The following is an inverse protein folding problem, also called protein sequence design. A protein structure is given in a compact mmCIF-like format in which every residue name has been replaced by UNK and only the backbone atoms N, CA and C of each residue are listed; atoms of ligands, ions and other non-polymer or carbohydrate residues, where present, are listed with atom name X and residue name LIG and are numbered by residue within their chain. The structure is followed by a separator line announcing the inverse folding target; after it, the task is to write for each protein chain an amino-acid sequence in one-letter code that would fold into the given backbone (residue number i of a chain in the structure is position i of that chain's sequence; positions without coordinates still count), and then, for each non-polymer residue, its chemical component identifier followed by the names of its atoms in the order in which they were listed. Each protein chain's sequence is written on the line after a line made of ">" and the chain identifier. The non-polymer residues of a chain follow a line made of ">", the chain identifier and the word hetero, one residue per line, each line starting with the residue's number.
data_IF_455207824540
#
_entry.id   IF_455207824540
#
_cell.length_a   1.000
_cell.length_b   1.000
_cell.length_c   1.000
_cell.angle_alpha   90.00
_cell.angle_beta   90.00
_cell.angle_gamma   90.00
#
_symmetry.space_group_name_H-M   'P 1'
#
loop_
_entity.id
_entity.type
_entity.pdbx_description
1 polymer ?
#
# COMPACT_ATOMS: atom_id res chain seq x y z
N UNK A 1 2.13 8.30 30.53
CA UNK A 1 2.17 8.65 29.25
C UNK A 1 1.32 8.71 29.00
N UNK A 2 0.42 9.80 28.48
CA UNK A 2 -1.03 10.19 27.96
C UNK A 2 -0.97 9.63 26.68
N UNK A 3 -1.28 8.32 26.54
CA UNK A 3 -1.52 7.44 25.17
C UNK A 3 -1.80 8.44 23.69
N UNK A 4 -0.72 8.15 23.01
CA UNK A 4 -0.89 8.60 21.47
C UNK A 4 -2.48 8.25 20.80
N UNK A 5 -3.02 9.36 20.57
CA UNK A 5 -4.85 9.28 20.21
C UNK A 5 -4.54 7.99 19.06
N UNK A 6 -5.20 7.37 18.93
CA UNK A 6 -5.66 6.38 18.11
C UNK A 6 -6.75 6.69 16.76
N UNK A 7 -6.36 6.83 15.60
CA UNK A 7 -7.67 7.12 14.70
C UNK A 7 -8.00 5.94 14.69
N UNK A 8 -9.20 5.02 15.12
CA UNK A 8 -9.78 3.47 14.82
C UNK A 8 -10.05 3.44 13.70
N UNK A 9 -11.06 4.70 13.49
CA UNK A 9 -11.61 4.35 11.87
C UNK A 9 -10.61 4.58 10.68
N UNK A 10 -9.27 5.22 10.83
CA UNK A 10 -8.71 5.42 9.84
C UNK A 10 -7.76 4.11 10.00
N UNK A 11 -7.88 3.11 10.70
CA UNK A 11 -7.24 1.68 10.69
C UNK A 11 -8.15 0.84 10.76
N UNK A 12 -9.15 0.99 10.26
CA UNK A 12 -10.92 -0.13 9.65
C UNK A 12 -10.19 0.15 8.36
N UNK A 13 -10.20 1.20 8.07
CA UNK A 13 -10.39 1.78 6.48
C UNK A 13 -9.47 1.68 5.90
N UNK A 14 -8.10 1.29 6.58
CA UNK A 14 -6.37 0.49 6.32
C UNK A 14 -6.80 -0.59 5.65
N UNK A 15 -7.83 -1.94 6.51
CA UNK A 15 -8.12 -3.29 6.38
C UNK A 15 -8.98 -3.31 4.88
N UNK A 16 -9.62 -2.22 5.02
CA UNK A 16 -10.74 -2.28 4.02
C UNK A 16 -9.79 -2.24 2.44
N UNK A 17 -9.10 -0.79 2.44
CA UNK A 17 -8.27 -0.69 1.49
C UNK A 17 -7.26 -1.61 1.05
N UNK A 18 -6.63 -2.88 2.10
CA UNK A 18 -5.82 -3.68 1.45
C UNK A 18 -6.59 -4.61 0.98
N UNK A 19 -7.82 -5.36 1.85
CA UNK A 19 -8.67 -5.84 0.83
C UNK A 19 -9.37 -5.77 -0.66
N UNK A 20 -9.33 -4.56 -0.96
CA UNK A 20 -9.32 -4.07 -2.00
C UNK A 20 -8.42 -4.30 -3.46
N UNK A 21 -6.98 -4.51 -2.64
CA UNK A 21 -5.59 -4.43 -3.22
C UNK A 21 -6.15 -5.88 -3.46
N UNK A 22 -5.84 -6.58 -2.73
CA UNK A 22 -6.09 -8.00 -2.62
C UNK A 22 -7.19 -8.80 -3.84
N UNK A 23 -8.29 -7.88 -4.01
CA UNK A 23 -9.29 -8.59 -4.66
C UNK A 23 -8.95 -8.03 -6.31
N UNK A 24 -8.81 -6.61 -6.21
CA UNK A 24 -7.95 -6.01 -7.64
C UNK A 24 -6.94 -7.36 -8.41
N UNK A 25 -5.78 -7.84 -7.47
CA UNK A 25 -4.97 -8.60 -7.75
C UNK A 25 -5.04 -10.03 -8.55
N UNK A 26 -6.43 -10.67 -7.32
CA UNK A 26 -7.14 -11.73 -7.99
C UNK A 26 -8.14 -11.77 -9.56
N UNK A 27 -8.69 -10.42 -9.53
CA UNK A 27 -9.31 -10.34 -10.82
C UNK A 27 -8.40 -9.83 -11.95
N UNK A 28 -7.14 -9.38 -11.47
CA UNK A 28 -6.09 -9.41 -12.66
C UNK A 28 -5.41 -10.87 -13.00
N UNK A 29 -5.47 -11.84 -11.95
CA UNK A 29 -5.32 -13.20 -11.72
C UNK A 29 -5.72 -13.71 -13.31
N UNK A 30 -7.77 -13.33 -12.75
CA UNK A 30 -8.16 -14.14 -13.72
C UNK A 30 -9.03 -13.01 -15.11
N UNK A 31 -7.88 -12.12 -15.57
CA UNK A 31 -7.95 -11.33 -16.72
C UNK A 31 -9.22 -10.66 -16.60
N UNK A 32 -9.42 -10.74 -15.87
CA UNK A 32 -10.88 -9.42 -15.21
C UNK A 32 -10.70 -7.69 -14.57
N UNK A 33 -9.48 -7.00 -14.82
CA UNK A 33 -8.77 -6.11 -14.50
C UNK A 33 -10.17 -5.21 -14.03
N UNK A 34 -11.16 -5.33 -14.89
CA UNK A 34 -12.68 -4.21 -14.90
C UNK A 34 -13.18 -3.95 -14.29
N UNK A 35 -13.23 -5.55 -13.28
CA UNK A 35 -13.91 -5.69 -11.92
C UNK A 35 -14.01 -5.14 -11.21
N UNK A 36 -12.50 -4.42 -10.96
CA UNK A 36 -12.26 -3.43 -9.53
C UNK A 36 -11.32 -2.39 -10.39
N UNK A 37 -11.72 -1.67 -11.50
CA UNK A 37 -10.45 -0.65 -11.96
C UNK A 37 -9.80 -0.13 -11.65
N UNK A 38 -10.71 0.64 -9.99
CA UNK A 38 -10.07 1.68 -9.68
C UNK A 38 -9.16 1.08 -8.17
N UNK A 39 -9.76 -0.28 -7.86
CA UNK A 39 -8.90 -0.67 -6.18
C UNK A 39 -7.33 -0.04 -5.98
N UNK A 40 -6.67 0.07 -7.01
CA UNK A 40 -5.08 0.89 -6.89
C UNK A 40 -5.27 1.86 -6.41
N UNK A 41 -6.29 2.70 -6.02
CA UNK A 41 -6.15 3.89 -5.83
C UNK A 41 -6.17 3.63 -4.15
N UNK A 42 -6.60 2.83 -3.80
CA UNK A 42 -6.22 2.35 -2.11
C UNK A 42 -4.64 2.90 -1.65
N UNK A 43 -3.60 2.51 -2.73
CA UNK A 43 -2.35 2.68 -2.40
C UNK A 43 -2.26 4.39 -1.94
N UNK A 44 -3.29 5.44 -2.44
CA UNK A 44 -2.99 6.45 -2.26
C UNK A 44 -3.61 7.13 -0.87
N UNK A 45 -4.91 6.10 -0.55
CA UNK A 45 -4.64 6.11 0.72
C UNK A 45 -3.40 5.57 2.17
N UNK A 46 -3.00 4.85 1.54
CA UNK A 46 -1.98 4.33 2.18
C UNK A 46 -0.92 5.44 2.38
N UNK A 47 -0.43 6.20 1.56
CA UNK A 47 0.64 7.52 1.30
C UNK A 47 -0.01 8.43 2.06
N UNK A 48 -1.20 8.68 2.26
CA UNK A 48 -2.29 10.00 2.50
C UNK A 48 -1.86 9.87 4.11
N UNK A 49 -2.38 8.96 4.47
CA UNK A 49 -2.03 8.12 5.96
C UNK A 49 -0.72 7.94 6.50
N UNK A 50 0.08 7.67 5.70
CA UNK A 50 1.37 7.60 5.97
C UNK A 50 2.01 9.29 5.97
N UNK A 51 1.53 9.97 5.49
CA UNK A 51 1.77 11.57 5.78
C UNK A 51 1.38 12.43 6.82
N UNK A 52 -0.24 11.57 6.97
CA UNK A 52 -0.98 12.12 8.25
C UNK A 52 -0.06 11.39 9.45
N UNK A 53 0.21 10.32 9.84
CA UNK A 53 0.89 9.75 10.82
C UNK A 53 1.84 10.29 11.12
N UNK A 54 2.72 10.62 9.88
CA UNK A 54 4.15 11.38 10.35
C UNK A 54 4.30 12.70 11.49
N UNK A 55 3.13 13.46 11.07
CA UNK A 55 2.53 14.67 11.66
C UNK A 55 2.26 13.97 13.60
N UNK A 56 1.51 13.20 13.02
CA UNK A 56 0.14 12.83 14.86
C UNK A 56 1.45 11.96 15.98
N UNK A 57 2.46 11.16 14.71
CA UNK A 57 3.02 10.32 15.83
C UNK A 57 4.71 10.76 16.57
N UNK A 58 4.67 11.71 15.73
CA UNK A 58 5.98 12.31 15.38
C UNK A 58 6.48 13.82 15.77
N UNK A 59 5.58 14.74 15.23
CA UNK A 59 6.06 16.35 15.16
C UNK A 59 6.16 16.78 16.49
N UNK A 60 5.24 16.23 17.51
CA UNK A 60 5.58 16.84 18.97
C UNK A 60 6.76 16.31 19.33
N UNK A 61 7.34 14.78 19.33
CA UNK A 61 8.47 14.74 19.89
C UNK A 61 10.11 15.30 18.92
N UNK A 62 9.36 15.85 17.96
CA UNK A 62 10.79 16.22 17.30
C UNK A 62 10.75 17.48 18.00
N UNK A 63 9.60 18.66 18.43
CA UNK A 63 9.74 19.51 18.52
C UNK A 63 10.25 19.68 20.53
N UNK A 64 10.01 18.46 20.88
CA UNK A 64 10.29 18.52 22.28
C UNK A 64 11.49 17.47 22.41
N UNK A 65 12.34 17.81 21.85
CA UNK A 65 13.58 16.84 21.19
C UNK A 65 13.80 15.32 21.95
N UNK A 66 12.81 14.71 22.38
CA UNK A 66 12.21 13.39 22.94
C UNK A 66 12.32 12.41 21.37
N UNK A 67 12.81 12.59 20.59
CA UNK A 67 13.34 11.83 19.69
C UNK A 67 14.31 12.39 18.77
N UNK A 68 15.60 11.27 18.41
CA UNK A 68 16.46 11.84 17.39
C UNK A 68 15.99 10.63 16.21
N UNK A 69 17.21 11.28 15.45
CA UNK A 69 16.94 10.77 13.35
C UNK A 69 17.45 9.22 13.78
N UNK A 70 18.19 8.63 14.13
CA UNK A 70 18.30 7.69 14.25
C UNK A 70 17.22 6.57 15.25
N UNK A 71 16.53 7.29 15.90
CA UNK A 71 16.10 6.57 16.95
C UNK A 71 14.74 6.59 15.71
N UNK A 72 14.16 7.47 15.31
CA UNK A 72 12.95 7.76 14.21
C UNK A 72 13.30 6.58 13.26
N UNK A 73 14.06 6.72 12.25
CA UNK A 73 14.78 5.53 11.32
C UNK A 73 14.73 4.17 11.64
N UNK A 74 15.35 3.91 13.26
CA UNK A 74 14.88 2.68 13.76
C UNK A 74 13.60 2.02 13.81
N UNK A 75 12.90 2.98 14.63
CA UNK A 75 11.32 2.75 14.53
C UNK A 75 10.75 2.76 13.58
N UNK A 76 10.93 3.07 12.40
CA UNK A 76 10.45 3.07 10.72
C UNK A 76 10.59 1.75 10.20
N UNK A 77 12.49 1.39 10.54
CA UNK A 77 12.68 0.14 9.95
C UNK A 77 11.91 -1.02 10.65
N UNK A 78 12.43 -1.16 11.75
CA UNK A 78 11.40 -2.53 12.30
C UNK A 78 9.87 -2.68 12.28
N UNK A 79 8.95 -1.36 11.64
CA UNK A 79 7.84 -1.53 11.24
C UNK A 79 7.89 -1.97 10.25
N UNK A 80 8.77 -1.67 9.24
CA UNK A 80 8.55 -1.76 7.60
C UNK A 80 9.40 -3.45 7.21
N UNK A 81 10.44 -3.24 8.16
CA UNK A 81 11.52 -4.27 7.05
C UNK A 81 11.43 -5.47 7.54
N UNK A 82 10.86 -6.17 8.42
CA UNK A 82 10.33 -7.50 8.86
C UNK A 82 9.10 -7.63 8.21
N UNK A 83 8.43 -7.38 7.89
CA UNK A 83 7.37 -7.81 6.16
C UNK A 83 8.02 -7.72 5.10
N UNK A 84 8.74 -6.94 5.00
CA UNK A 84 9.68 -6.79 3.56
C UNK A 84 10.63 -8.19 3.55
N UNK A 85 10.95 -8.45 4.65
CA UNK A 85 11.83 -9.76 5.02
C UNK A 85 10.70 -11.15 4.57
N UNK A 86 9.87 -10.95 5.63
CA UNK A 86 8.91 -12.39 5.71
C UNK A 86 8.69 -12.76 4.35
N UNK A 87 7.73 -11.20 3.78
CA UNK A 87 6.74 -11.27 2.35
C UNK A 87 7.57 -11.71 1.21
N UNK A 88 8.97 -10.97 1.19
CA UNK A 88 9.97 -12.04 0.48
C UNK A 88 10.20 -13.06 0.17
N UNK A 89 10.76 -13.63 1.46
CA UNK A 89 10.81 -15.12 1.27
C UNK A 89 9.87 -15.75 1.16
N UNK A 90 8.49 -15.39 1.36
CA UNK A 90 7.40 -15.82 1.00
C UNK A 90 7.32 -16.27 -0.97
N UNK A 91 7.50 -15.17 -1.62
CA UNK A 91 8.20 -14.78 -2.68
C UNK A 91 9.19 -15.78 -3.38
N UNK A 92 10.34 -15.77 -2.85
CA UNK A 92 11.30 -17.06 -3.17
C UNK A 92 10.94 -18.04 -2.96
N UNK A 93 10.18 -18.74 -1.75
CA UNK A 93 9.32 -20.10 -1.75
C UNK A 93 8.27 -20.09 -2.97
N UNK A 94 7.54 -19.43 -3.18
CA UNK A 94 6.50 -19.60 -4.33
C UNK A 94 7.19 -19.28 -5.83
N UNK A 95 8.73 -18.70 -5.92
CA UNK A 95 9.02 -19.14 -7.15
C UNK A 95 10.16 -20.27 -7.59
N UNK A 96 10.44 -21.14 -6.04
CA UNK A 96 11.39 -22.41 -6.16
C UNK A 96 9.45 -23.59 -6.51
N UNK A 97 9.02 -23.44 -5.86
CA UNK A 97 7.40 -24.12 -6.63
C UNK A 97 7.51 -23.79 -7.85
N UNK A 98 7.33 -22.58 -8.29
CA UNK A 98 6.16 -22.31 -9.87
C UNK A 98 7.16 -22.40 -10.68
N UNK A 99 8.49 -22.04 -10.51
CA UNK A 99 9.77 -21.92 -11.06
C UNK A 99 9.23 -20.46 -12.55
N UNK A 100 9.67 -21.03 -13.83
CA UNK A 100 9.25 -20.32 -15.02
C UNK A 100 8.29 -19.95 -15.06
N UNK A 101 7.04 -20.15 -14.59
CA UNK A 101 5.55 -19.73 -14.24
C UNK A 101 5.34 -18.72 -13.91
N UNK A 102 6.57 -18.63 -12.60
CA UNK A 102 6.49 -16.90 -11.94
C UNK A 102 6.90 -15.97 -12.95
N UNK A 103 7.48 -16.40 -13.99
CA UNK A 103 8.11 -15.57 -14.22
C UNK A 103 7.55 -14.18 -15.35
N UNK A 104 6.13 -14.25 -15.73
CA UNK A 104 5.41 -13.16 -15.97
C UNK A 104 5.82 -11.81 -15.78
N UNK A 105 6.89 -11.53 -14.72
CA UNK A 105 7.32 -10.41 -14.52
C UNK A 105 8.93 -10.52 -14.54
N UNK A 106 9.67 -11.40 -14.76
CA UNK A 106 10.89 -11.35 -15.15
C UNK A 106 11.17 -12.52 -15.93
N UNK A 107 11.11 -12.07 -17.39
CA UNK A 107 11.58 -13.12 -18.75
C UNK A 107 13.13 -13.17 -18.60
N UNK A 108 13.42 -12.21 -18.20
CA UNK A 108 14.96 -12.17 -18.03
C UNK A 108 15.62 -12.53 -16.89
N UNK A 109 14.65 -12.92 -15.95
CA UNK A 109 15.58 -14.24 -14.88
C UNK A 109 14.86 -15.94 -15.13
N UNK A 110 16.01 -16.08 -16.07
CA UNK A 110 15.32 -18.34 -15.87
C UNK A 110 15.65 -18.44 -14.15
N UNK A 111 15.24 -19.80 -14.10
CA UNK A 111 14.97 -20.37 -12.74
C UNK A 111 15.94 -20.43 -12.34
N UNK A 112 16.92 -20.28 -11.75
CA UNK A 112 18.16 -20.85 -11.00
C UNK A 112 18.56 -20.00 -9.70
N UNK A 113 18.58 -21.44 -9.08
CA UNK A 113 18.88 -21.04 -7.46
C UNK A 113 19.83 -20.04 -6.78
N UNK A 114 20.85 -20.26 -7.08
CA UNK A 114 21.59 -18.82 -7.05
C UNK A 114 21.09 -17.68 -7.51
N UNK A 115 20.75 -17.12 -8.20
CA UNK A 115 20.49 -15.71 -8.39
C UNK A 115 18.97 -15.38 -8.13
N UNK A 116 18.48 -16.59 -7.68
CA UNK A 116 17.15 -16.50 -7.21
C UNK A 116 17.36 -15.92 -5.92
N UNK A 117 17.91 -16.20 -4.71
CA UNK A 117 18.78 -16.20 -3.94
C UNK A 117 19.66 -14.56 -3.97
N UNK A 118 20.12 -14.67 -5.09
CA UNK A 118 20.46 -13.21 -5.40
C UNK A 118 19.55 -12.17 -5.34
N UNK A 119 18.69 -12.41 -6.03
CA UNK A 119 17.23 -11.64 -6.24
C UNK A 119 16.68 -11.38 -4.99
N UNK A 120 16.29 -12.04 -4.02
CA UNK A 120 15.87 -12.33 -2.48
C UNK A 120 16.79 -10.92 -1.81
N UNK A 121 18.02 -11.37 -2.24
CA UNK A 121 19.12 -10.42 -1.09
C UNK A 121 19.12 -9.01 -1.29
N UNK A 122 18.77 -9.00 -2.56
CA UNK A 122 18.83 -7.66 -3.24
C UNK A 122 17.33 -6.62 -3.07
N UNK A 123 16.28 -7.86 -3.24
CA UNK A 123 15.18 -7.10 -3.15
C UNK A 123 14.76 -6.56 -1.05
N UNK A 124 15.90 -7.21 -0.51
CA UNK A 124 15.74 -6.99 1.05
C UNK A 124 16.29 -5.45 1.43
N UNK A 125 17.13 -4.68 0.36
CA UNK A 125 17.80 -3.70 0.56
C UNK A 125 16.69 -2.71 -0.33
N UNK A 126 15.32 -2.79 -0.69
CA UNK A 126 14.41 -1.83 -0.80
C UNK A 126 14.69 -0.83 -2.04
N UNK A 127 15.98 -0.95 -2.52
CA UNK A 127 16.73 -0.55 -3.97
C UNK A 127 15.58 -0.78 -5.31
N UNK A 128 15.48 0.12 -6.06
CA UNK A 128 14.59 -0.38 -7.20
C UNK A 128 15.73 -1.25 -8.30
N UNK A 129 14.97 -2.07 -8.43
CA UNK A 129 15.36 -3.38 -9.30
C UNK A 129 16.22 -2.73 -10.58
N UNK A 130 17.48 -3.28 -11.28
CA UNK A 130 17.93 -3.17 -12.77
C UNK A 130 16.74 -3.13 -13.63
N UNK A 131 16.74 -1.98 -14.46
CA UNK A 131 15.67 -2.24 -15.37
C UNK A 131 15.50 -3.49 -16.32
N UNK A 132 16.74 -4.30 -16.62
CA UNK A 132 16.37 -5.52 -17.31
C UNK A 132 15.56 -6.55 -16.43
N UNK A 133 15.40 -6.17 -15.26
CA UNK A 133 14.40 -6.98 -14.26
C UNK A 133 13.01 -7.07 -14.76
N UNK A 134 12.57 -5.80 -15.14
CA UNK A 134 11.15 -5.69 -15.85
C UNK A 134 10.43 -4.88 -14.48
N UNK A 135 10.63 -5.08 -13.03
CA UNK A 135 10.24 -4.52 -12.14
C UNK A 135 10.95 -4.01 -11.11
N UNK A 136 10.10 -3.10 -10.34
CA UNK A 136 10.82 -2.38 -9.71
C UNK A 136 11.28 -3.60 -8.17
N UNK A 137 10.33 -4.68 -7.81
CA UNK A 137 10.75 -5.64 -6.77
C UNK A 137 9.96 -6.99 -7.32
N UNK A 138 11.08 -8.00 -7.94
CA UNK A 138 10.85 -8.93 -8.46
C UNK A 138 10.22 -9.76 -7.98
N UNK A 139 10.20 -10.12 -6.83
CA UNK A 139 9.48 -11.39 -5.96
C UNK A 139 8.22 -11.06 -5.71
N UNK A 140 8.21 -9.57 -5.23
CA UNK A 140 7.09 -8.82 -4.95
C UNK A 140 6.65 -7.58 -5.67
N UNK A 141 6.32 -7.66 -6.26
CA UNK A 141 6.06 -6.62 -7.24
C UNK A 141 5.18 -5.62 -6.95
N UNK A 142 4.30 -5.58 -5.58
CA UNK A 142 3.28 -4.64 -5.04
C UNK A 142 4.07 -4.17 -3.96
N UNK A 143 5.40 -4.49 -3.74
CA UNK A 143 5.85 -3.68 -2.60
C UNK A 143 7.00 -2.26 -3.02
N UNK A 144 6.96 -1.66 -4.19
CA UNK A 144 6.86 -1.09 -4.94
C UNK A 144 6.58 0.20 -4.06
N UNK A 145 5.70 0.23 -3.56
CA UNK A 145 4.89 1.47 -3.01
C UNK A 145 5.77 1.43 -1.68
N UNK A 146 6.38 0.07 -0.66
CA UNK A 146 7.23 1.00 0.38
C UNK A 146 8.52 1.16 0.13
N UNK A 147 9.26 1.07 -1.56
CA UNK A 147 9.99 1.52 -1.81
C UNK A 147 9.94 3.68 -1.63
N UNK A 148 8.61 4.02 -2.11
CA UNK A 148 8.27 5.21 -2.24
C UNK A 148 8.06 5.66 -0.31
N UNK A 149 7.38 4.79 0.42
CA UNK A 149 6.81 5.08 2.22
C UNK A 149 8.74 5.13 2.48
N UNK A 150 9.58 3.94 2.13
CA UNK A 150 10.92 4.40 2.67
C UNK A 150 11.57 5.48 2.19
N UNK A 151 11.70 5.90 0.73
CA UNK A 151 12.29 7.43 0.46
C UNK A 151 11.15 8.57 1.36
N UNK A 152 10.41 8.16 1.48
CA UNK A 152 9.27 9.78 2.20
C UNK A 152 9.77 9.62 3.75
N UNK A 153 9.72 8.24 4.42
CA UNK A 153 10.60 8.45 5.75
C UNK A 153 11.77 9.24 5.98
N UNK A 154 12.72 9.05 4.86
CA UNK A 154 14.30 9.68 4.92
C UNK A 154 13.90 11.16 5.06
N UNK A 155 13.09 11.13 4.08
CA UNK A 155 13.11 13.03 3.40
C UNK A 155 12.18 13.45 4.73
N UNK A 156 11.58 12.97 5.02
CA UNK A 156 10.90 13.59 6.36
C UNK A 156 11.85 13.26 7.48
N UNK A 157 12.06 12.33 8.03
CA UNK A 157 13.27 12.52 8.90
C UNK A 157 14.64 13.37 9.00
N UNK A 158 14.91 13.68 7.79
CA UNK A 158 16.51 14.42 7.34
C UNK A 158 15.17 16.33 7.08
N UNK A 159 14.42 16.44 6.43
CA UNK A 159 14.19 17.45 5.75
C UNK A 159 12.55 18.01 6.81
N UNK A 160 11.84 17.36 5.73
CA UNK A 160 9.89 17.71 5.97
C UNK A 160 9.76 17.64 7.62
N UNK A 161 10.83 17.09 8.19
CA UNK A 161 9.83 17.47 10.04
C UNK A 161 10.95 19.03 10.22
N UNK A 162 11.08 20.15 9.43
CA UNK A 162 11.34 21.51 9.72
C UNK A 162 10.86 22.00 8.62
N UNK A 163 10.15 21.57 7.97
CA UNK A 163 8.99 22.58 6.71
C UNK A 163 7.89 23.19 8.34
N UNK A 164 7.74 24.50 7.37
CA UNK A 164 7.03 25.52 7.88
C UNK A 164 5.79 24.85 7.33
N UNK A 165 4.55 25.10 8.06
CA UNK A 165 3.53 24.91 7.48
C UNK A 165 3.04 25.56 5.84
N UNK A 166 3.44 26.47 5.94
CA UNK A 166 3.13 26.96 4.49
C UNK A 166 3.86 26.34 3.46
N UNK A 167 5.13 26.11 3.70
CA UNK A 167 6.16 25.03 2.65
C UNK A 167 5.09 23.88 2.47
N UNK A 168 5.05 22.76 3.54
CA UNK A 168 4.00 21.86 3.04
C UNK A 168 2.77 22.10 2.48
N UNK A 169 2.20 23.41 2.48
CA UNK A 169 1.13 23.57 1.24
C UNK A 169 1.71 23.79 0.04
N UNK A 170 2.46 24.60 -0.04
CA UNK A 170 3.40 25.03 -1.58
C UNK A 170 4.03 23.39 -1.88
N UNK A 171 4.18 22.05 -1.03
CA UNK A 171 4.62 21.05 -1.41
C UNK A 171 3.37 20.14 -2.38
N UNK A 172 2.09 20.77 -1.38
CA UNK A 172 0.88 19.94 -1.87
C UNK A 172 0.20 20.82 -3.26
N UNK A 173 0.09 21.95 -3.44
CA UNK A 173 0.30 22.63 -4.75
C UNK A 173 1.55 21.76 -5.79
N UNK A 174 2.39 21.94 -5.81
CA UNK A 174 3.52 21.64 -6.25
C UNK A 174 3.10 20.22 -6.96
N UNK A 175 2.83 19.38 -5.68
CA UNK A 175 2.58 17.68 -6.09
C UNK A 175 1.19 17.55 -6.82
N UNK A 176 -0.11 18.43 -6.53
CA UNK A 176 -1.04 18.39 -7.02
C UNK A 176 -1.04 18.82 -8.58
N UNK A 177 -0.37 19.79 -8.62
CA UNK A 177 -0.17 20.68 -10.69
C UNK A 177 0.13 19.39 -10.88
N UNK A 178 1.28 19.19 -10.04
CA UNK A 178 2.68 17.70 -11.18
C UNK A 178 1.71 16.55 -11.89
N UNK A 179 1.34 15.97 -10.40
CA UNK A 179 0.03 14.75 -10.59
C UNK A 179 -1.10 14.68 -11.78
N UNK A 180 -1.66 16.50 -11.83
CA UNK A 180 -2.32 16.52 -12.63
C UNK A 180 -2.44 16.56 -14.04
N UNK A 181 -1.42 16.93 -13.97
CA UNK A 181 -0.52 16.59 -15.27
C UNK A 181 -0.36 15.96 -15.53
N UNK A 182 0.44 14.56 -15.07
CA UNK A 182 0.28 13.24 -15.73
C UNK A 182 -1.23 12.59 -15.88
N UNK A 183 -2.29 12.63 -15.18
CA UNK A 183 -3.19 12.42 -15.21
C UNK A 183 -3.97 12.30 -16.55
N UNK A 184 -3.83 14.30 -16.82
CA UNK A 184 -4.15 14.66 -18.03
C UNK A 184 -3.20 14.28 -19.24
N UNK A 185 -2.25 14.09 -18.92
CA UNK A 185 -1.33 13.51 -20.43
C UNK A 185 -1.37 12.32 -20.44
N UNK A 186 -1.33 10.95 -19.54
CA UNK A 186 -1.61 9.66 -20.07
C UNK A 186 -2.74 8.95 -19.60
N UNK A 187 -4.01 9.83 -19.04
CA UNK A 187 -5.36 9.63 -18.56
C UNK A 187 -5.51 8.53 -18.29
N UNK A 188 -4.84 7.91 -16.85
CA UNK A 188 -4.47 7.56 -15.65
C UNK A 188 -4.02 7.84 -14.12
N UNK A 189 -3.73 7.59 -13.57
CA UNK A 189 -3.26 7.76 -12.32
C UNK A 189 -2.48 6.66 -11.48
N UNK A 190 -2.89 5.10 -12.67
CA UNK A 190 -1.86 3.64 -12.01
C UNK A 190 -0.72 3.76 -12.80
N UNK A 191 0.23 4.81 -12.86
CA UNK A 191 1.46 5.06 -13.31
C UNK A 191 2.46 4.55 -12.15
N UNK A 192 4.06 3.97 -12.64
CA UNK A 192 5.13 4.36 -11.48
C UNK A 192 5.59 3.07 -11.26
N UNK A 193 4.98 1.54 -11.35
CA UNK A 193 5.05 0.69 -10.99
C UNK A 193 6.10 -0.32 -11.97
N UNK A 194 5.86 -0.25 -13.16
CA UNK A 194 6.71 -1.30 -14.32
C UNK A 194 8.10 -0.35 -14.95
N UNK A 195 8.77 -0.59 -15.40
CA UNK A 195 9.81 -0.16 -16.05
C UNK A 195 9.72 -0.24 -17.54
N UNK A 196 8.53 -0.53 -17.88
CA UNK A 196 8.39 -0.32 -19.20
C UNK A 196 7.89 1.26 -19.94
N UNK A 197 7.44 1.82 -18.62
CA UNK A 197 7.09 3.44 -18.59
C UNK A 197 8.38 4.41 -18.82
N UNK A 198 8.72 5.05 -19.99
CA UNK A 198 9.59 5.92 -19.65
C UNK A 198 10.29 6.72 -18.44
N UNK A 199 9.19 7.18 -17.30
CA UNK A 199 8.77 8.21 -16.85
C UNK A 199 8.74 7.45 -15.50
N UNK A 200 9.18 6.26 -15.07
CA UNK A 200 8.12 5.65 -13.73
C UNK A 200 8.39 5.86 -12.33
N UNK A 201 9.62 6.34 -12.31
CA UNK A 201 10.01 7.59 -10.82
C UNK A 201 9.59 8.95 -10.76
N UNK A 202 9.48 9.45 -11.93
CA UNK A 202 9.33 10.55 -11.92
C UNK A 202 7.50 10.52 -11.57
N UNK A 203 6.80 9.90 -12.51
CA UNK A 203 5.42 9.68 -12.65
C UNK A 203 4.87 9.26 -10.79
N UNK A 204 5.56 8.44 -10.32
CA UNK A 204 4.88 8.32 -9.08
C UNK A 204 5.65 8.93 -8.04
N UNK A 205 6.92 9.64 -8.24
CA UNK A 205 7.29 11.19 -7.36
C UNK A 205 5.97 11.72 -7.01
N UNK A 206 5.54 12.58 -8.14
CA UNK A 206 3.73 13.47 -8.32
C UNK A 206 3.33 13.07 -6.80
N UNK A 207 2.60 11.92 -7.15
CA UNK A 207 1.55 10.71 -6.89
C UNK A 207 2.22 11.16 -5.10
N UNK A 208 2.96 10.40 -5.22
CA UNK A 208 4.02 10.32 -3.53
C UNK A 208 3.76 12.10 -3.33
N UNK A 209 4.61 12.86 -3.73
CA UNK A 209 4.52 13.80 -3.31
C UNK A 209 2.98 14.66 -2.70
N UNK A 210 2.35 15.02 -3.58
CA UNK A 210 1.11 15.46 -3.10
C UNK A 210 0.29 14.61 -2.31
N UNK A 211 0.36 13.02 -2.08
CA UNK A 211 -0.60 12.48 -0.69
C UNK A 211 0.13 12.42 0.33
N UNK A 212 1.22 12.55 0.43
CA UNK A 212 2.30 12.38 1.83
C UNK A 212 2.53 13.95 1.94
N UNK A 213 2.18 14.66 1.54
CA UNK A 213 2.29 16.31 2.23
C UNK A 213 0.85 16.21 2.59
N UNK A 214 -0.42 15.79 1.45
CA UNK A 214 -1.75 16.53 1.75
C UNK A 214 -2.09 15.77 3.55
N UNK A 215 -1.25 14.47 3.47
CA UNK A 215 -1.92 14.06 4.83
C UNK A 215 -1.07 14.68 6.00
N UNK A 216 -0.05 15.49 5.71
CA UNK A 216 0.65 16.23 6.43
C UNK A 216 -0.09 17.25 6.90
N UNK A 217 -0.42 17.90 5.80
CA UNK A 217 -1.27 19.23 5.89
C UNK A 217 -2.27 19.24 6.96
N UNK A 218 -3.15 18.14 6.65
CA UNK A 218 -4.42 18.00 7.58
C UNK A 218 -3.81 17.62 9.11
N UNK A 219 -3.23 16.59 9.12
CA UNK A 219 -2.60 16.37 10.28
C UNK A 219 -1.81 18.25 11.16
N UNK A 220 -1.65 18.62 10.96
CA UNK A 220 -0.41 19.88 10.84
C UNK A 220 -1.75 20.77 11.23
N UNK A 221 -2.70 20.97 10.65
CA UNK A 221 -3.64 21.78 10.31
C UNK A 221 -4.58 21.18 11.56
N UNK A 222 -4.71 20.16 12.16
CA UNK A 222 -5.32 19.54 12.83
C UNK A 222 -7.04 19.45 12.14
N UNK A 223 -7.21 19.66 10.99
CA UNK A 223 -8.47 19.26 10.23
C UNK A 223 -9.14 17.76 10.36
N UNK A 224 -10.28 18.42 10.60
CA UNK A 224 -11.29 16.68 11.02
C UNK A 224 -12.26 17.09 10.58
N UNK A 225 -13.43 16.41 10.56
CA UNK A 225 -14.79 16.83 10.19
C UNK A 225 -15.68 15.84 11.48
N UNK A 226 -15.83 16.03 11.96
CA UNK A 226 -16.62 15.26 13.73
C UNK A 226 -18.16 15.51 13.69
N UNK A 227 -19.12 14.65 13.32
CA UNK A 227 -19.86 14.64 13.20
C UNK A 227 -20.38 13.26 13.38
N UNK A 228 -22.09 12.81 14.16
CA UNK A 228 -22.45 11.63 14.08
C UNK A 228 -22.86 10.66 12.66
N UNK A 229 -22.38 9.74 12.78
CA UNK A 229 -21.70 8.95 11.43
C UNK A 229 -20.31 9.40 10.80
N UNK A 230 -19.69 10.19 11.02
CA UNK A 230 -18.78 10.21 10.23
C UNK A 230 -17.48 9.09 9.85
N UNK A 231 -17.89 8.46 10.64
CA UNK A 231 -17.19 6.96 10.67
C UNK A 231 -17.95 6.22 9.64
N UNK A 232 -18.69 6.15 9.42
CA UNK A 232 -18.92 5.53 8.21
C UNK A 232 -18.84 6.19 7.31
N UNK A 233 -19.36 7.23 7.02
CA UNK A 233 -19.47 8.46 5.77
C UNK A 233 -17.79 7.90 5.49
N UNK A 234 -16.77 7.93 6.18
CA UNK A 234 -15.48 8.14 5.52
C UNK A 234 -15.24 6.39 5.29
N UNK A 235 -16.19 5.48 5.84
CA UNK A 235 -16.13 3.89 5.50
C UNK A 235 -17.15 4.01 3.68
N UNK A 236 -18.27 4.30 3.67
CA UNK A 236 -18.59 4.60 2.26
C UNK A 236 -17.81 5.62 1.33
N UNK A 237 -16.99 6.58 1.43
CA UNK A 237 -16.34 7.37 0.82
C UNK A 237 -14.66 6.45 0.63
N UNK A 238 -14.32 5.43 1.36
CA UNK A 238 -13.30 4.55 1.03
C UNK A 238 -13.77 3.41 0.16
N UNK A 239 -14.95 2.81 0.39
CA UNK A 239 -15.25 1.86 -0.77
C UNK A 239 -16.23 2.54 -1.79
N UNK A 240 -16.57 3.60 -2.06
CA UNK A 240 -16.72 4.02 -3.85
C UNK A 240 -15.52 3.98 -4.42
N UNK A 241 -14.31 4.74 -3.81
CA UNK A 241 -12.80 4.65 -4.27
C UNK A 241 -12.37 3.13 -4.79
N UNK A 242 -12.16 2.32 -3.81
CA UNK A 242 -11.96 1.13 -4.32
C UNK A 242 -12.96 0.21 -4.75
N UNK A 243 -13.93 0.13 -4.19
CA UNK A 243 -14.63 -0.57 -4.85
C UNK A 243 -15.77 0.09 -6.35
N UNK A 244 -15.48 1.05 -6.78
CA UNK A 244 -16.24 1.95 -7.71
C UNK A 244 -16.57 1.39 -8.98
N UNK A 245 -17.19 2.38 -9.84
CA UNK A 245 -17.85 1.88 -10.89
C UNK A 245 -17.37 0.31 -11.71
N UNK A 246 -17.60 -0.07 -12.19
CA UNK A 246 -17.07 -1.16 -13.14
C UNK A 246 -16.98 -0.78 -15.00
N UNK A 247 -16.02 -0.76 -15.01
CA UNK A 247 -15.69 -0.11 -16.50
C UNK A 247 -14.55 -0.56 -16.90
N UNK A 248 -14.24 -0.30 -18.30
CA UNK A 248 -13.04 -0.57 -19.12
C UNK A 248 -12.10 0.03 -18.64
N UNK A 249 -10.58 -0.39 -18.11
CA UNK A 249 -9.80 0.06 -18.35
C UNK A 249 -8.89 0.77 -19.37
N UNK A 250 -10.10 2.04 -19.82
CA UNK A 250 -9.23 2.19 -21.49
C UNK A 250 -8.61 3.00 -21.14
N UNK A 251 -8.09 3.87 -19.85
CA UNK A 251 -7.96 5.05 -20.03
C UNK A 251 -8.69 6.42 -20.90
N UNK A 252 -9.64 6.43 -21.18
CA UNK A 252 -10.36 7.29 -21.37
C UNK A 252 -10.61 8.75 -20.14
N UNK A 253 -11.05 9.63 -21.18
CA UNK A 253 -11.42 10.75 -20.31
C UNK A 253 -11.92 10.82 -18.51
N UNK A 254 -13.37 10.06 -18.58
CA UNK A 254 -14.23 10.16 -17.39
C UNK A 254 -13.23 8.70 -16.83
N UNK A 255 -12.77 8.16 -17.23
CA UNK A 255 -11.82 7.17 -16.21
C UNK A 255 -10.59 8.22 -15.58
N UNK A 256 -10.16 8.97 -16.48
CA UNK A 256 -9.46 9.98 -15.40
C UNK A 256 -9.32 11.19 -14.85
N UNK A 257 -11.05 11.87 -14.90
CA UNK A 257 -12.15 12.01 -14.32
C UNK A 257 -11.78 11.94 -12.94
N UNK A 258 -12.64 10.16 -12.96
CA UNK A 258 -12.70 9.61 -11.78
C UNK A 258 -11.14 9.49 -11.16
N UNK A 259 -10.50 9.23 -11.80
CA UNK A 259 -9.04 9.03 -10.20
C UNK A 259 -8.74 10.03 -10.01
N UNK A 260 -8.35 11.44 -10.62
CA UNK A 260 -8.30 12.55 -10.35
C UNK A 260 -9.29 13.33 -9.10
N UNK A 261 -10.37 12.91 -9.06
CA UNK A 261 -11.30 13.29 -8.00
C UNK A 261 -11.33 12.49 -7.31
N UNK A 262 -11.03 11.18 -7.23
CA UNK A 262 -10.90 10.40 -5.90
C UNK A 262 -9.51 10.76 -5.49
N UNK A 263 -9.08 11.14 -5.89
CA UNK A 263 -7.23 11.31 -5.39
C UNK A 263 -7.18 12.67 -4.70
N UNK A 264 -8.26 13.48 -5.27
CA UNK A 264 -7.54 14.94 -5.32
C UNK A 264 -8.89 15.43 -3.63
N UNK A 265 -10.07 14.86 -4.61
CA UNK A 265 -10.96 15.22 -3.22
C UNK A 265 -11.59 13.96 -2.24
N UNK A 266 -11.84 12.95 -3.05
CA UNK A 266 -12.02 11.42 -2.03
C UNK A 266 -11.50 11.65 -0.89
N UNK A 267 -10.49 11.14 -1.34
CA UNK A 267 -9.40 10.71 -0.22
C UNK A 267 -8.93 11.77 0.72
N UNK A 268 -8.95 12.79 0.57
CA UNK A 268 -8.79 13.64 1.85
C UNK A 268 -10.06 13.96 2.65
N UNK A 269 -11.23 14.06 2.02
CA UNK A 269 -12.34 13.38 2.52
C UNK A 269 -12.23 12.61 3.23
N UNK A 270 -12.06 11.24 3.01
CA UNK A 270 -12.02 9.90 4.01
C UNK A 270 -11.37 10.49 5.09
N UNK A 271 -9.82 10.89 5.13
CA UNK A 271 -9.04 11.67 5.91
C UNK A 271 -9.87 12.15 7.07
N UNK A 272 -10.34 13.40 6.46
CA UNK A 272 -11.09 14.29 7.28
C UNK A 272 -11.82 14.04 8.35
N UNK A 273 -13.22 13.48 7.82
CA UNK A 273 -14.03 12.32 8.31
C UNK A 273 -13.38 11.35 9.31
N UNK A 274 -12.66 10.45 8.79
CA UNK A 274 -11.95 9.21 9.48
C UNK A 274 -11.65 9.68 10.83
N UNK A 275 -10.83 10.79 10.80
CA UNK A 275 -10.13 11.12 11.83
C UNK A 275 -11.21 12.36 12.95
N UNK A 276 -11.84 12.96 12.31
CA UNK A 276 -13.43 12.87 13.22
C UNK A 276 -14.18 12.31 13.57
N UNK A 277 -14.22 11.10 13.12
CA UNK A 277 -15.20 9.52 13.47
C UNK A 277 -14.64 9.15 14.65
N UNK A 278 -15.67 8.51 15.49
CA UNK A 278 -15.14 7.77 16.96
C UNK A 278 -16.26 6.34 16.14
N UNK A 279 -15.37 5.15 16.71
CA UNK A 279 -16.07 4.24 17.33
C UNK A 279 -16.62 3.54 18.63
N UNK A 280 -17.86 3.00 18.68
CA UNK A 280 -18.16 2.98 19.99
C UNK A 280 -17.37 1.40 20.48
N UNK A 281 -16.82 1.55 21.96
CA UNK A 281 -16.27 0.32 22.26
C UNK A 281 -16.71 -1.08 22.65
N UNK A 282 -15.99 -1.90 22.27
CA UNK A 282 -16.60 -3.20 22.27
C UNK A 282 -15.65 -4.42 20.79
N UNK A 283 -16.57 -5.01 20.92
CA UNK A 283 -16.35 -6.34 19.80
C UNK A 283 -15.78 -5.52 18.22
N UNK A 284 -16.36 -4.96 17.79
CA UNK A 284 -16.67 -3.67 16.65
C UNK A 284 -15.31 -3.17 16.40
N UNK A 285 -15.00 -2.40 17.46
CA UNK A 285 -13.41 -1.72 17.82
C UNK A 285 -12.77 -2.49 17.56
N UNK A 286 -12.41 -3.40 18.22
CA UNK A 286 -11.21 -4.70 18.53
C UNK A 286 -11.02 -5.20 16.76
N UNK A 287 -12.67 -5.48 16.40
CA UNK A 287 -12.58 -6.14 14.84
C UNK A 287 -11.88 -4.87 13.52
N UNK A 288 -12.02 -3.55 14.10
CA UNK A 288 -11.63 -2.85 13.70
C UNK A 288 -9.99 -2.48 14.02
N UNK A 289 -9.47 -2.29 15.11
CA UNK A 289 -8.00 -2.38 15.45
C UNK A 289 -7.32 -3.96 15.10
N UNK A 290 -8.12 -5.14 14.96
CA UNK A 290 -7.05 -5.94 14.42
C UNK A 290 -7.04 -5.72 12.50
N UNK A 291 -8.10 -5.18 11.95
CA UNK A 291 -7.92 -5.29 10.53
C UNK A 291 -7.01 -4.70 10.00
N UNK A 292 -6.67 -2.96 10.59
CA UNK A 292 -5.67 -2.21 11.13
C UNK A 292 -4.47 -2.52 11.05
N UNK A 293 -4.03 -3.95 11.90
CA UNK A 293 -2.97 -4.66 12.16
C UNK A 293 -2.60 -5.64 11.03
N UNK A 294 -3.66 -5.75 10.54
CA UNK A 294 -3.53 -7.18 9.40
C UNK A 294 -3.22 -6.76 8.09
N UNK A 295 -3.91 -5.40 8.13
CA UNK A 295 -3.89 -5.05 6.69
C UNK A 295 -2.48 -4.88 5.92
N UNK A 296 -1.76 -4.75 6.50
CA UNK A 296 0.11 -4.60 6.16
C UNK A 296 0.78 -5.84 5.66
N UNK A 297 0.65 -6.78 6.78
CA UNK A 297 0.67 -8.37 6.72
C UNK A 297 0.25 -8.74 5.39
N UNK A 298 -1.05 -8.78 4.98
CA UNK A 298 -1.71 -8.81 4.04
C UNK A 298 -1.66 -8.08 3.07
N UNK A 299 -1.17 -6.67 2.48
CA UNK A 299 -0.41 -6.37 1.57
C UNK A 299 1.22 -7.13 1.05
N UNK A 300 1.36 -7.10 2.14
CA UNK A 300 2.64 -7.67 1.76
C UNK A 300 2.91 -8.93 1.40
N UNK A 301 2.20 -9.89 1.66
CA UNK A 301 2.19 -11.62 1.49
C UNK A 301 1.02 -11.99 0.28
N UNK A 302 0.21 -11.52 -0.46
CA UNK A 302 -0.60 -11.63 -1.08
C UNK A 302 -0.03 -12.15 -2.54
N UNK A 303 0.78 -11.09 -2.97
CA UNK A 303 1.04 -11.34 -4.25
C UNK A 303 1.67 -12.31 -4.89
N UNK A 304 2.58 -13.45 -4.00
CA UNK A 304 3.17 -14.54 -4.80
C UNK A 304 2.12 -15.51 -4.73
N UNK A 305 0.68 -15.48 -3.89
CA UNK A 305 -0.32 -16.31 -4.01
C UNK A 305 -1.51 -16.23 -5.16
N UNK A 306 -1.20 -14.30 -6.03
CA UNK A 306 -1.91 -13.76 -6.78
C UNK A 306 -1.38 -14.31 -7.97
N UNK A 307 0.05 -14.59 -8.10
CA UNK A 307 0.94 -15.47 -9.16
C UNK A 307 0.25 -16.66 -9.63
N UNK A 308 0.17 -17.56 -8.11
CA UNK A 308 0.04 -18.75 -7.81
C UNK A 308 -1.63 -19.40 -8.57
N UNK A 309 -2.54 -18.06 -8.17
CA UNK A 309 -3.95 -17.99 -8.60
C UNK A 309 -3.62 -18.29 -10.14
N UNK A 310 -2.89 -17.40 -10.49
CA UNK A 310 -3.21 -16.78 -12.33
C UNK A 310 -2.44 -18.57 -13.02
N UNK A 311 -1.28 -19.19 -12.22
CA UNK A 311 -0.55 -20.28 -12.97
C UNK A 311 -1.99 -21.49 -12.43
N UNK A 312 -2.68 -21.50 -11.46
CA UNK A 312 -3.83 -22.64 -11.53
C UNK A 312 -5.05 -22.56 -12.25
N UNK A 313 -5.44 -20.95 -12.50
CA UNK A 313 -6.34 -20.69 -13.66
C UNK A 313 -5.80 -21.37 -14.76
N UNK A 314 -4.76 -20.96 -15.26
CA UNK A 314 -4.36 -21.26 -16.51
C UNK A 314 -4.11 -22.99 -16.70
N UNK A 315 -4.30 -23.46 -15.74
CA UNK A 315 -4.03 -25.10 -15.87
C UNK A 315 -5.09 -25.76 -15.70
N UNK A 316 -6.42 -25.20 -15.48
CA UNK A 316 -7.47 -25.54 -15.05
C UNK A 316 -7.79 -26.17 -16.95
N UNK A 317 -8.90 -27.08 -16.87
CA UNK A 317 -9.89 -27.64 -18.03
C UNK A 317 -10.37 -26.62 -18.71
N UNK A 318 -10.79 -26.37 -20.15
CA UNK A 318 -11.08 -25.03 -20.56
C UNK A 318 -12.71 -25.08 -20.26
N UNK A 319 -12.97 -26.64 -20.04
CA UNK A 319 -14.10 -26.35 -19.95
C UNK A 319 -14.84 -26.64 -18.22
N UNK A 320 -13.96 -26.24 -17.33
CA UNK A 320 -13.54 -26.19 -15.88
C UNK A 320 -15.39 -25.53 -15.56
N UNK A 321 -16.06 -26.13 -14.63
CA UNK A 321 -17.37 -25.61 -14.32
C UNK A 321 -16.91 -24.33 -13.09
N UNK A 322 -17.79 -23.39 -12.92
CA UNK A 322 -17.81 -21.90 -12.46
C UNK A 322 -17.53 -22.66 -10.39
N UNK A 323 -17.81 -23.62 -10.41
CA UNK A 323 -17.68 -23.89 -8.80
C UNK A 323 -15.86 -24.05 -8.87
N UNK A 324 -15.28 -24.88 -9.75
CA UNK A 324 -14.21 -25.02 -9.77
C UNK A 324 -13.38 -23.30 -9.78
N UNK A 325 -13.39 -22.52 -10.56
CA UNK A 325 -13.16 -21.45 -10.40
C UNK A 325 -13.12 -20.68 -9.04
N UNK A 326 -14.06 -20.60 -8.61
CA UNK A 326 -15.12 -20.48 -6.96
C UNK A 326 -13.52 -21.23 -6.09
N UNK A 327 -13.34 -22.24 -6.00
CA UNK A 327 -12.81 -23.15 -4.95
C UNK A 327 -10.96 -22.55 -5.43
N UNK A 328 -10.60 -22.45 -6.76
CA UNK A 328 -9.06 -21.26 -6.95
C UNK A 328 -9.34 -20.61 -5.83
N UNK A 329 -10.19 -19.50 -6.15
CA UNK A 329 -10.22 -18.32 -5.60
C UNK A 329 -10.51 -18.14 -3.78
N UNK A 330 -11.51 -19.10 -3.63
CA UNK A 330 -11.50 -19.34 -2.12
C UNK A 330 -9.98 -19.58 -1.40
N UNK A 331 -9.91 -20.78 -1.98
CA UNK A 331 -8.15 -21.17 -1.93
C UNK A 331 -7.07 -20.49 -1.51
N UNK A 332 -6.50 -19.68 -2.47
CA UNK A 332 -6.33 -18.60 -2.93
C UNK A 332 -6.33 -17.01 -1.78
N UNK A 333 -8.33 -16.87 -1.60
CA UNK A 333 -8.31 -16.08 -0.07
C UNK A 333 -8.04 -16.65 1.41
N UNK A 334 -8.15 -18.32 1.35
CA UNK A 334 -7.72 -18.35 2.66
C UNK A 334 -5.80 -18.80 2.80
N UNK A 335 -5.23 -19.16 1.66
CA UNK A 335 -4.05 -19.05 1.63
C UNK A 335 -3.11 -17.61 1.98
N UNK A 336 -3.91 -16.86 1.41
CA UNK A 336 -3.27 -14.94 1.73
C UNK A 336 -3.48 -15.17 2.87
N UNK A 337 -4.82 -15.22 3.63
CA UNK A 337 -5.14 -14.79 5.03
C UNK A 337 -4.28 -15.67 5.66
N UNK A 338 -3.82 -16.69 5.89
CA UNK A 338 -3.35 -17.82 6.78
C UNK A 338 -1.61 -17.06 6.25
N UNK A 339 -1.33 -17.01 5.39
CA UNK A 339 0.32 -16.42 5.28
C UNK A 339 0.12 -14.99 5.91
N UNK A 340 -0.77 -13.92 5.78
CA UNK A 340 -0.82 -12.74 6.57
C UNK A 340 -0.65 -12.50 8.37
N UNK A 341 -1.66 -14.13 8.40
CA UNK A 341 -1.24 -13.93 9.92
C UNK A 341 -0.28 -14.58 10.25
N UNK A 342 0.26 -15.94 9.43
CA UNK A 342 1.48 -16.05 10.06
C UNK A 342 2.67 -15.13 9.83
N UNK A 343 2.80 -14.37 8.93
CA UNK A 343 3.65 -12.91 9.11
C UNK A 343 3.40 -12.05 10.02
N UNK A 344 2.70 -11.76 10.24
CA UNK A 344 2.20 -11.05 11.47
C UNK A 344 2.60 -11.41 12.85
N UNK A 345 2.71 -12.66 12.89
CA UNK A 345 2.82 -13.15 14.19
C UNK A 345 4.64 -13.63 14.28
N UNK A 346 4.96 -13.57 13.16
CA UNK A 346 6.47 -13.63 12.62
C UNK A 346 6.93 -12.64 12.79
N UNK A 347 6.25 -11.40 12.64
CA UNK A 347 6.84 -9.66 12.91
C UNK A 347 6.95 -9.23 14.07
N UNK A 348 5.49 -9.73 14.51
CA UNK A 348 5.26 -9.64 16.09
C UNK A 348 6.50 -10.11 17.63
N UNK A 349 7.19 -11.31 16.71
CA UNK A 349 8.15 -12.34 17.30
C UNK A 349 9.70 -11.44 17.22
N UNK A 350 9.81 -11.16 16.05
CA UNK A 350 10.75 -10.43 15.61
C UNK A 350 11.23 -8.75 16.51
N UNK A 351 9.87 -8.17 16.28
CA UNK A 351 9.99 -7.12 16.95
C UNK A 351 10.34 -7.30 18.60
N UNK A 352 9.48 -7.94 19.22
CA UNK A 352 9.51 -8.47 20.97
C UNK A 352 11.35 -8.57 20.67
N UNK A 353 11.48 -9.59 20.27
CA UNK A 353 13.72 -9.92 20.37
C UNK A 353 14.29 -8.46 20.08
N UNK A 354 14.25 -7.48 19.50
CA UNK A 354 14.71 -6.69 18.67
C UNK A 354 14.72 -5.07 19.51
N UNK A 355 13.72 -5.51 20.56
CA UNK A 355 13.60 -4.68 21.77
C UNK A 355 15.03 -4.71 22.38
N UNK A 356 15.53 -3.59 22.86
CA UNK A 356 16.72 -3.92 24.53
C UNK A 356 15.75 -4.28 25.21
N UNK A 357 16.48 -5.35 26.13
CA UNK A 357 16.12 -5.41 27.27
C UNK A 357 16.50 -4.51 28.28
N UNK A 358 15.37 -3.52 28.84
CA UNK A 358 15.42 -2.38 30.09
C UNK A 358 16.06 -2.77 30.89
#
# INVERSE_FOLDING_TARGET
>A
MVGAKRYEVLDALRGLCAIGVVALHFCEAYGKPAWLPHAHLAVEYFLLLTGFTFIVAYDRRWADGTLTLGGFLWRRFLRLWPLVLVGSFIGLVFRFILGAQMSTFSRALAPDALKDVGVFCYTLTLLPAPKSWGCLQPLQAQTWTLFYIIWANLAYGLLFRRLKTWMIGVCVAAGAAYSLYVVCHFHSYALGWVWTERHIIVTACGRVVFTVFAGMLIARKGWKLSFPGAGLVAALLAATVVFGPFCAVDRSVPFAVYEAVAVFVVLPLVILTGAGGCLPEGRFADFCRFMGRYSFPLYATHFPVRIALGVWRRSAPADAPWTHHAALIFSATVISLALAWLAMKAVDALTRAARPRG
#
